data_IF_391881506161
#
_entry.id   IF_391881506161
#
_cell.length_a   1.000
_cell.length_b   1.000
_cell.length_c   1.000
_cell.angle_alpha   90.00
_cell.angle_beta   90.00
_cell.angle_gamma   90.00
#
_symmetry.space_group_name_H-M   'P 1'
#
loop_
_entity.id
_entity.type
_entity.pdbx_description
1 polymer ?
#
# COMPACT_ATOMS: atom_id res chain seq x y z
N UNK A 1 6.81 -0.67 14.87
CA UNK A 1 7.70 -0.28 15.99
C UNK A 1 9.46 0.05 15.23
N UNK A 2 9.75 -1.49 14.51
CA UNK A 2 10.92 -1.56 13.49
C UNK A 2 10.86 0.04 12.49
N UNK A 3 9.93 0.25 11.59
CA UNK A 3 10.24 1.39 10.71
C UNK A 3 10.53 2.31 11.45
N UNK A 4 10.00 2.62 12.61
CA UNK A 4 10.22 4.14 12.78
C UNK A 4 11.34 4.23 13.97
N UNK A 5 11.61 2.84 14.09
CA UNK A 5 13.04 2.72 14.64
C UNK A 5 14.27 3.01 13.46
N UNK A 6 14.40 2.40 12.72
CA UNK A 6 15.04 2.73 11.03
C UNK A 6 15.41 4.38 11.02
N UNK A 7 14.05 4.48 10.60
CA UNK A 7 13.91 6.10 10.23
C UNK A 7 14.48 7.55 11.59
N UNK A 8 14.24 6.63 12.98
CA UNK A 8 15.08 7.31 14.05
C UNK A 8 16.49 7.19 13.59
N UNK A 9 17.16 6.01 13.49
CA UNK A 9 18.21 5.84 13.41
C UNK A 9 19.24 7.23 12.17
N UNK A 10 18.24 6.86 11.38
CA UNK A 10 19.01 7.58 10.37
C UNK A 10 19.06 9.49 10.46
N UNK A 11 17.68 9.84 10.33
CA UNK A 11 16.83 10.94 10.80
C UNK A 11 16.89 11.72 12.04
N UNK A 12 17.01 11.26 13.35
CA UNK A 12 16.96 11.49 14.21
C UNK A 12 15.22 11.71 14.79
N UNK A 13 14.83 11.96 16.17
CA UNK A 13 13.33 11.98 16.98
C UNK A 13 12.61 13.03 16.04
N UNK A 14 12.34 14.29 15.71
CA UNK A 14 11.98 14.80 15.27
C UNK A 14 11.83 14.79 13.89
N UNK A 15 12.26 14.62 13.13
CA UNK A 15 11.97 14.00 11.58
C UNK A 15 11.41 12.61 11.27
N UNK A 16 11.95 11.66 12.64
CA UNK A 16 10.83 10.35 12.39
C UNK A 16 9.70 10.33 12.84
N UNK A 17 8.90 11.40 13.65
CA UNK A 17 7.53 12.36 14.07
C UNK A 17 7.28 12.72 13.46
N UNK A 18 7.77 13.65 12.07
CA UNK A 18 7.55 13.87 11.19
C UNK A 18 6.75 13.38 10.05
N UNK A 19 7.98 12.57 9.67
CA UNK A 19 7.78 11.43 8.43
C UNK A 19 6.59 10.00 8.99
N UNK A 20 6.33 10.15 10.49
CA UNK A 20 5.31 9.13 10.40
C UNK A 20 3.92 9.50 10.00
N UNK A 21 3.66 10.85 10.65
CA UNK A 21 2.68 11.93 10.38
C UNK A 21 1.96 12.05 9.10
N UNK A 22 3.16 12.28 8.19
CA UNK A 22 3.03 12.44 6.31
C UNK A 22 2.59 11.07 5.96
N UNK A 23 3.67 9.94 6.57
CA UNK A 23 3.29 8.93 5.58
C UNK A 23 1.79 8.40 5.98
N UNK A 24 0.93 8.76 7.42
CA UNK A 24 0.08 8.22 7.66
C UNK A 24 -1.31 9.08 7.17
N UNK A 25 -1.17 10.13 6.93
CA UNK A 25 -1.70 10.97 6.21
C UNK A 25 -1.69 10.72 4.57
N UNK A 26 -0.44 10.58 4.25
CA UNK A 26 -0.27 9.83 2.83
C UNK A 26 -1.37 8.58 2.63
N UNK A 27 -1.44 7.63 3.81
CA UNK A 27 -2.07 6.28 3.63
C UNK A 27 -3.41 6.32 3.85
N UNK A 28 -3.85 7.61 4.33
CA UNK A 28 -5.36 8.15 4.48
C UNK A 28 -5.71 8.30 3.12
N UNK A 29 -4.51 9.12 2.62
CA UNK A 29 -5.00 9.60 0.89
C UNK A 29 -5.48 8.47 0.05
N UNK A 30 -4.22 7.02 0.33
CA UNK A 30 -4.49 6.33 -0.87
C UNK A 30 -5.67 5.68 -0.31
N UNK A 31 -6.15 5.05 0.66
CA UNK A 31 -7.71 4.57 1.03
C UNK A 31 -8.70 5.20 0.60
N UNK A 32 -8.51 7.04 1.02
CA UNK A 32 -9.76 7.73 0.10
C UNK A 32 -9.88 7.40 -1.02
N UNK A 33 -8.82 7.44 -2.05
CA UNK A 33 -9.06 7.54 -3.27
C UNK A 33 -9.30 6.04 -4.08
N UNK A 34 -8.59 5.39 -3.26
CA UNK A 34 -8.80 3.80 -3.84
C UNK A 34 -10.06 3.34 -3.66
N UNK A 35 -10.69 4.03 -2.41
CA UNK A 35 -12.43 3.63 -2.35
C UNK A 35 -13.20 4.63 -3.05
N UNK A 36 -13.26 5.98 -3.18
CA UNK A 36 -13.73 6.86 -3.62
C UNK A 36 -13.70 7.47 -5.52
N UNK A 37 -12.15 7.34 -5.47
CA UNK A 37 -11.89 7.35 -7.09
C UNK A 37 -12.19 6.16 -7.79
N UNK A 38 -11.72 5.14 -7.21
CA UNK A 38 -11.20 4.56 -8.24
C UNK A 38 -12.68 2.72 -8.43
N UNK A 39 -12.97 2.79 -7.11
CA UNK A 39 -13.36 1.48 -6.92
C UNK A 39 -15.28 1.96 -7.18
N UNK A 40 -15.82 2.92 -6.82
CA UNK A 40 -16.69 4.09 -7.70
C UNK A 40 -17.01 4.30 -8.78
N UNK A 41 -15.89 4.53 -9.35
CA UNK A 41 -15.76 4.97 -10.94
C UNK A 41 -16.01 3.65 -11.81
N UNK A 42 -15.14 2.63 -11.23
CA UNK A 42 -14.55 1.40 -12.14
C UNK A 42 -15.64 0.51 -11.79
N UNK A 43 -16.14 0.30 -10.67
CA UNK A 43 -17.10 -0.79 -9.91
C UNK A 43 -16.68 -2.20 -10.83
N UNK A 44 -15.75 -2.77 -10.66
CA UNK A 44 -15.04 -4.16 -11.46
C UNK A 44 -15.19 -4.43 -10.01
N UNK A 45 -16.27 -5.74 -10.36
CA UNK A 45 -17.18 -6.85 -8.97
C UNK A 45 -15.09 -7.79 -8.90
N UNK A 46 -15.23 -8.23 -7.64
CA UNK A 46 -14.31 -9.53 -7.40
C UNK A 46 -14.13 -10.04 -7.52
N UNK A 47 -13.12 -10.94 -7.35
CA UNK A 47 -13.23 -12.72 -8.04
C UNK A 47 -14.07 -13.51 -6.78
N UNK A 48 -14.38 -13.06 -5.74
CA UNK A 48 -15.70 -13.47 -4.83
C UNK A 48 -17.19 -13.27 -5.28
N UNK A 49 -17.05 -12.40 -5.96
CA UNK A 49 -18.58 -11.61 -6.49
C UNK A 49 -18.64 -12.15 -7.72
N UNK A 50 -17.87 -12.28 -8.95
CA UNK A 50 -18.11 -13.36 -10.05
C UNK A 50 -18.56 -14.55 -10.10
N UNK A 51 -19.43 -14.66 -11.37
CA UNK A 51 -20.68 -15.81 -11.12
C UNK A 51 -20.45 -16.59 -11.04
N UNK A 52 -19.16 -17.07 -12.28
CA UNK A 52 -18.32 -18.67 -12.42
C UNK A 52 -17.46 -18.63 -11.53
N UNK A 53 -16.07 -17.76 -11.35
CA UNK A 53 -14.70 -17.67 -10.33
C UNK A 53 -15.43 -18.19 -9.20
N UNK A 54 -16.31 -17.10 -8.76
CA UNK A 54 -16.69 -17.85 -7.44
C UNK A 54 -16.75 -18.82 -6.57
N UNK A 55 -17.68 -20.04 -7.62
CA UNK A 55 -17.93 -21.23 -7.49
C UNK A 55 -16.35 -22.07 -6.93
N UNK A 56 -15.60 -21.83 -7.72
CA UNK A 56 -14.24 -22.31 -7.69
C UNK A 56 -13.24 -21.62 -6.89
N UNK A 57 -13.73 -20.92 -6.06
CA UNK A 57 -12.73 -20.24 -4.52
C UNK A 57 -13.26 -20.87 -3.36
N UNK A 58 -12.05 -21.13 -3.18
CA UNK A 58 -12.16 -21.92 -1.77
C UNK A 58 -12.05 -20.23 -0.35
N UNK A 59 -12.82 -19.86 -0.05
CA UNK A 59 -13.03 -19.00 1.03
C UNK A 59 -12.59 -19.14 2.48
N UNK A 60 -11.36 -18.60 2.82
CA UNK A 60 -10.98 -18.44 4.65
C UNK A 60 -12.51 -17.91 5.27
N UNK A 61 -12.73 -18.34 6.31
CA UNK A 61 -13.63 -18.26 7.07
C UNK A 61 -15.02 -17.48 6.34
N UNK A 62 -15.12 -17.94 4.98
CA UNK A 62 -16.17 -17.34 4.17
C UNK A 62 -16.04 -15.56 3.56
N UNK A 63 -15.07 -15.16 4.24
CA UNK A 63 -14.41 -13.92 3.68
C UNK A 63 -14.15 -13.61 2.24
N UNK A 64 -15.43 -12.51 1.74
CA UNK A 64 -15.37 -12.07 0.25
C UNK A 64 -15.08 -10.63 0.45
N UNK A 65 -14.88 -9.61 1.20
CA UNK A 65 -14.44 -8.54 1.08
C UNK A 65 -16.05 -7.45 0.52
N UNK A 66 -15.00 -6.64 0.10
CA UNK A 66 -16.38 -5.68 -0.32
C UNK A 66 -16.93 -5.62 -1.83
N UNK A 67 -17.79 -4.92 -2.43
CA UNK A 67 -18.19 -5.69 -3.79
C UNK A 67 -17.07 -5.27 -4.92
N UNK A 68 -16.29 -4.47 -5.20
CA UNK A 68 -15.43 -3.68 -5.86
C UNK A 68 -14.51 -3.82 -5.52
N UNK A 69 -12.93 -4.64 -6.53
CA UNK A 69 -11.85 -4.71 -6.09
C UNK A 69 -10.63 -4.04 -6.38
N UNK A 70 -10.93 -2.90 -7.66
CA UNK A 70 -10.23 -2.11 -8.50
C UNK A 70 -9.77 -0.45 -7.98
N UNK A 71 -9.24 -0.12 -6.84
CA UNK A 71 -7.75 -0.69 -6.70
C UNK A 71 -7.83 -1.66 -5.71
N UNK A 72 -6.74 -2.18 -5.41
CA UNK A 72 -6.63 -3.07 -3.46
C UNK A 72 -6.15 -1.86 -2.74
N UNK A 73 -6.87 -1.43 -1.56
CA UNK A 73 -6.35 -0.64 -0.76
C UNK A 73 -4.93 -1.20 -0.16
N UNK A 74 -5.24 -2.80 0.17
CA UNK A 74 -4.55 -3.42 1.48
C UNK A 74 -3.03 -2.97 0.50
N UNK A 75 -2.55 -3.28 -1.15
CA UNK A 75 -1.80 -3.16 -2.07
C UNK A 75 -1.04 -1.98 -1.94
N UNK A 76 -2.06 -0.77 -1.81
CA UNK A 76 -2.07 0.39 -2.25
C UNK A 76 -1.54 1.10 -0.83
N UNK A 77 -1.93 0.92 0.42
CA UNK A 77 -1.47 0.96 1.76
C UNK A 77 0.28 0.31 2.05
N UNK A 78 0.27 -0.85 1.62
CA UNK A 78 1.51 -1.46 1.80
C UNK A 78 2.67 -0.75 0.90
N UNK A 79 2.17 -0.65 -0.27
CA UNK A 79 3.01 0.51 -1.10
C UNK A 79 3.64 1.44 -0.67
N UNK A 80 2.49 2.61 -0.67
CA UNK A 80 2.58 3.58 -0.01
C UNK A 80 3.56 3.71 1.38
N UNK A 81 3.60 2.86 2.27
CA UNK A 81 4.62 2.85 3.43
C UNK A 81 5.56 2.16 3.54
N UNK A 82 6.12 1.34 2.67
CA UNK A 82 7.40 0.65 2.39
C UNK A 82 8.05 1.31 1.52
N UNK A 83 6.89 2.29 0.50
CA UNK A 83 8.43 3.00 -0.61
C UNK A 83 8.79 4.55 0.06
N UNK A 84 7.57 4.88 1.21
CA UNK A 84 7.57 5.93 1.98
C UNK A 84 9.11 5.76 2.85
N UNK A 85 8.64 4.53 3.00
CA UNK A 85 10.14 4.70 4.34
C UNK A 85 11.55 4.25 3.88
N UNK A 86 11.32 3.51 2.57
CA UNK A 86 12.92 3.47 1.90
C UNK A 86 13.23 4.69 1.52
N UNK A 87 12.66 5.65 0.74
CA UNK A 87 12.91 6.90 0.47
C UNK A 87 13.74 7.57 1.21
N UNK A 88 13.18 7.59 2.67
CA UNK A 88 13.66 8.16 3.82
C UNK A 88 14.78 7.55 4.53
N UNK A 89 14.93 6.21 4.32
CA UNK A 89 16.20 5.46 4.52
C UNK A 89 17.34 4.73 3.49
N UNK A 90 17.20 5.40 2.19
CA UNK A 90 17.71 4.93 1.47
C UNK A 90 18.81 5.03 1.06
N UNK A 91 19.42 6.30 1.39
CA UNK A 91 20.93 6.45 1.42
C UNK A 91 21.81 6.01 2.70
N UNK A 92 21.46 5.79 3.34
CA UNK A 92 21.94 5.04 4.39
C UNK A 92 21.96 3.38 4.41
N UNK A 93 20.48 2.89 4.17
CA UNK A 93 20.38 1.61 4.04
C UNK A 93 19.69 0.99 2.61
N UNK A 94 20.24 1.23 1.38
CA UNK A 94 19.93 1.16 -0.16
C UNK A 94 19.68 -0.59 -0.16
N UNK A 95 20.57 -1.11 0.43
CA UNK A 95 19.78 -2.82 -0.06
C UNK A 95 18.59 -3.51 0.62
N UNK A 96 18.29 -2.37 1.38
CA UNK A 96 16.42 -2.71 2.14
C UNK A 96 15.70 -3.04 0.94
N UNK A 97 15.85 -2.32 0.16
CA UNK A 97 14.80 -2.65 -1.08
C UNK A 97 13.76 -3.83 -0.83
N UNK A 98 14.88 -4.54 -1.30
CA UNK A 98 14.55 -5.71 -1.19
C UNK A 98 13.53 -6.78 -0.01
N UNK A 99 13.86 -5.91 1.21
CA UNK A 99 13.68 -5.91 2.24
C UNK A 99 11.64 -5.91 2.04
N UNK A 100 11.58 -4.42 2.21
CA UNK A 100 9.75 -3.71 1.54
C UNK A 100 9.07 -4.07 0.11
N UNK A 101 10.00 -4.77 -0.49
CA UNK A 101 9.74 -5.81 -2.12
C UNK A 101 8.98 -6.87 -1.28
N UNK A 102 10.01 -7.66 -0.53
CA UNK A 102 9.30 -8.71 0.45
C UNK A 102 7.80 -8.57 0.72
N UNK A 103 7.28 -7.72 1.93
CA UNK A 103 6.39 -7.08 2.70
C UNK A 103 5.08 -6.76 2.03
N UNK A 104 5.18 -6.30 0.53
CA UNK A 104 4.48 -5.57 -0.40
C UNK A 104 3.60 -6.84 -1.49
N UNK A 105 4.95 -7.67 -1.86
CA UNK A 105 4.61 -8.74 -2.41
C UNK A 105 3.06 -9.94 -1.05
N UNK A 106 4.33 -10.17 0.20
CA UNK A 106 3.20 -10.77 0.79
C UNK A 106 2.10 -10.24 1.23
N UNK A 107 2.04 -8.83 1.52
CA UNK A 107 0.57 -8.39 1.83
C UNK A 107 -0.40 -8.94 0.58
N UNK A 108 0.00 -8.40 -0.64
CA UNK A 108 -0.38 -8.42 -1.74
C UNK A 108 -0.96 -9.90 -1.93
N UNK A 109 0.09 -11.10 -1.76
CA UNK A 109 0.01 -11.98 -1.80
C UNK A 109 -1.29 -12.74 -0.70
N UNK A 110 -1.33 -11.94 -0.29
CA UNK A 110 -2.60 -12.34 0.89
C UNK A 110 -4.03 -12.34 0.57
N UNK A 111 -4.16 -11.31 -0.83
CA UNK A 111 -5.39 -10.80 -1.06
C UNK A 111 -5.68 -11.25 -2.16
N UNK A 112 -4.93 -11.91 -3.18
CA UNK A 112 -5.13 -12.88 -4.16
C UNK A 112 -5.72 -14.40 -3.50
N UNK A 113 -4.93 -14.81 -2.41
CA UNK A 113 -5.05 -16.23 -1.64
C UNK A 113 -6.66 -16.09 -1.59
N UNK A 114 -6.88 -14.90 -0.71
CA UNK A 114 -8.14 -15.25 -0.44
C UNK A 114 -9.02 -14.73 -1.08
N UNK A 115 -8.89 -14.61 -2.56
CA UNK A 115 -9.63 -14.62 -3.61
C UNK A 115 -10.63 -13.36 -3.77
N UNK A 116 -10.26 -12.17 -3.07
CA UNK A 116 -10.89 -11.06 -3.17
C UNK A 116 -10.11 -9.92 -3.95
N UNK A 117 -9.28 -10.12 -4.85
CA UNK A 117 -8.69 -9.56 -5.71
C UNK A 117 -7.91 -10.00 -6.98
N UNK A 118 -7.86 -9.43 -8.09
CA UNK A 118 -7.18 -9.82 -9.38
C UNK A 118 -5.51 -9.34 -9.23
N UNK A 119 -4.73 -9.56 -9.95
CA UNK A 119 -3.45 -9.24 -9.83
C UNK A 119 -3.11 -7.82 -10.58
N UNK A 120 -4.62 -7.30 -11.41
CA UNK A 120 -4.12 -6.30 -11.85
C UNK A 120 -4.58 -5.28 -10.76
N UNK A 121 -5.62 -5.49 -9.66
CA UNK A 121 -5.80 -4.72 -8.75
C UNK A 121 -4.69 -4.31 -7.91
N UNK A 122 -3.77 -5.24 -7.66
CA UNK A 122 -2.74 -5.20 -6.66
C UNK A 122 -1.59 -4.70 -7.61
N UNK A 123 -0.96 -4.45 -8.87
CA UNK A 123 -0.66 -3.61 -9.75
C UNK A 123 -0.91 -2.14 -9.75
N UNK A 124 -2.41 -2.18 -9.66
CA UNK A 124 -2.78 -0.41 -9.80
C UNK A 124 -2.39 0.12 -7.94
N UNK A 125 -2.74 -1.07 -7.09
CA UNK A 125 -2.69 -0.49 -6.01
C UNK A 125 -0.76 -0.38 -5.73
N UNK A 126 -0.17 -0.85 -6.35
CA UNK A 126 1.16 -1.01 -6.29
C UNK A 126 1.36 0.84 -6.95
N UNK A 127 1.19 0.58 -8.01
CA UNK A 127 1.47 2.00 -8.88
C UNK A 127 1.22 3.33 -8.06
N UNK A 128 -0.52 3.14 -7.43
CA UNK A 128 -1.23 4.28 -6.97
C UNK A 128 -0.35 4.71 -5.56
N UNK A 129 0.13 3.47 -4.81
CA UNK A 129 0.44 3.80 -3.54
C UNK A 129 1.87 4.47 -3.30
N UNK A 130 2.78 4.30 -4.41
CA UNK A 130 3.49 4.49 -4.75
C UNK A 130 3.98 5.56 -5.39
N UNK A 131 3.13 6.13 -6.28
CA UNK A 131 2.81 7.33 -6.35
C UNK A 131 2.12 8.85 -5.83
N UNK A 132 1.75 8.06 -4.80
CA UNK A 132 1.23 9.25 -3.40
C UNK A 132 2.47 8.98 -2.18
N UNK A 133 2.95 8.21 -2.13
CA UNK A 133 4.46 8.43 -1.16
C UNK A 133 5.71 9.24 -1.97
N UNK A 134 5.53 8.99 -3.17
CA UNK A 134 6.55 9.42 -4.33
C UNK A 134 6.56 11.52 -3.98
N UNK A 135 5.02 11.63 -4.00
CA UNK A 135 4.63 12.90 -4.33
C UNK A 135 4.75 13.62 -2.66
N UNK A 136 4.10 13.26 -1.18
CA UNK A 136 4.46 13.21 -0.46
C UNK A 136 6.07 13.34 0.05
N UNK A 137 6.92 12.51 -0.34
CA UNK A 137 8.19 12.54 -0.22
C UNK A 137 8.72 13.51 -0.82
N UNK A 138 8.59 14.22 -2.20
CA UNK A 138 9.36 15.51 -2.82
C UNK A 138 8.57 16.78 -1.89
N UNK A 139 7.10 16.96 -1.60
CA UNK A 139 6.69 17.85 -0.59
C UNK A 139 7.47 18.10 0.50
N UNK A 140 7.43 16.79 1.08
CA UNK A 140 8.40 17.04 2.50
C UNK A 140 9.89 17.76 1.87
N UNK A 141 10.73 16.74 1.21
CA UNK A 141 11.70 17.49 0.67
C UNK A 141 12.04 18.88 0.74
N UNK A 142 10.98 19.70 -0.04
CA UNK A 142 11.18 21.21 -0.14
C UNK A 142 10.83 22.00 1.23
N UNK A 143 10.47 21.02 2.28
CA UNK A 143 9.87 22.05 3.77
C UNK A 143 11.38 21.87 4.94
N UNK A 144 11.49 20.71 4.26
CA UNK A 144 12.32 19.98 6.17
C UNK A 144 13.51 19.87 5.49
N UNK A 145 14.22 19.52 4.25
CA UNK A 145 15.18 19.10 4.06
C UNK A 145 16.15 19.59 2.98
#
# INVERSE_FOLDING_TARGET
>A
MFFSFLVYKTKGAKSTLVIFIITSVAVGLTDFTAQNLFKETIQRYRPSHHLTLSQDLNFVSGYRGGQYGFISNHASNMACIAFSIYLYVREKYHHLWLFFLFFVVLISYSRIYLGVHYPTDILGGWIWGSLIAYSFYFFLKKIIL
#
